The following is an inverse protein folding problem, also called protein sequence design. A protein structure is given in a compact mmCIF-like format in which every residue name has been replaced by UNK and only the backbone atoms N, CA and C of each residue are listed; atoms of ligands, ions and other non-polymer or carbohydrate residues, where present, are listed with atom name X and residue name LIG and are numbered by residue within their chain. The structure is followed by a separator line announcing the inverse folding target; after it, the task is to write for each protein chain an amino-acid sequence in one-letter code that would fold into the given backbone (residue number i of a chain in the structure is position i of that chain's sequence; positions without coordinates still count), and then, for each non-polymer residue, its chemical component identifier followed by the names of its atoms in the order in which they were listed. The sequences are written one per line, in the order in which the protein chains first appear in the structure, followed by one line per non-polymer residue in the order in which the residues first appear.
data_IF_862417779011
#
_entry.id   IF_862417779011
#
_cell.length_a   1.000
_cell.length_b   1.000
_cell.length_c   1.000
_cell.angle_alpha   90.00
_cell.angle_beta   90.00
_cell.angle_gamma   90.00
#
_symmetry.space_group_name_H-M   'P 1'
#
loop_
_entity.id
_entity.type
_entity.pdbx_description
1 polymer ?
#
# COMPACT_ATOMS: atom_id res chain seq x y z
N UNK A 1 43.71 62.92 -30.10
CA UNK A 1 42.28 62.31 -30.17
C UNK A 1 41.93 62.42 -28.97
N UNK A 2 40.51 62.95 -28.91
CA UNK A 2 39.80 62.38 -27.01
C UNK A 2 39.83 61.40 -26.76
N UNK A 3 39.46 61.62 -25.86
CA UNK A 3 37.89 60.98 -24.99
C UNK A 3 38.50 61.38 -23.48
N UNK A 4 37.90 62.17 -23.21
CA UNK A 4 37.40 62.50 -21.55
C UNK A 4 36.72 62.21 -20.72
N UNK A 5 36.77 61.17 -19.52
CA UNK A 5 35.67 61.18 -18.55
C UNK A 5 35.72 62.02 -17.46
N UNK A 6 34.32 62.04 -16.77
CA UNK A 6 34.34 62.96 -15.83
C UNK A 6 33.84 61.95 -14.92
N UNK A 7 34.38 62.24 -13.33
CA UNK A 7 33.81 61.67 -12.65
C UNK A 7 32.45 61.57 -12.02
N UNK A 8 32.16 60.77 -11.72
CA UNK A 8 30.59 59.83 -10.69
C UNK A 8 30.70 59.25 -9.67
N UNK A 9 29.96 60.44 -8.87
CA UNK A 9 29.35 59.96 -7.71
C UNK A 9 28.16 59.30 -7.40
N UNK A 10 28.08 57.78 -7.34
CA UNK A 10 26.85 57.14 -7.08
C UNK A 10 26.18 56.93 -5.85
N UNK A 11 25.25 57.77 -6.15
CA UNK A 11 24.10 57.24 -5.12
C UNK A 11 23.39 56.37 -4.72
N UNK A 12 23.71 55.79 -3.22
CA UNK A 12 22.85 55.11 -3.31
C UNK A 12 21.17 54.68 -3.61
N UNK A 13 20.55 53.68 -4.59
CA UNK A 13 19.22 53.35 -4.73
C UNK A 13 19.08 51.96 -4.11
N UNK A 14 18.28 51.96 -3.11
CA UNK A 14 17.49 51.16 -2.60
C UNK A 14 16.35 49.93 -3.50
N UNK A 15 16.43 48.68 -3.51
CA UNK A 15 16.13 48.31 -4.90
C UNK A 15 14.33 47.71 -4.35
N UNK A 16 13.38 48.34 -3.96
CA UNK A 16 12.13 48.26 -3.22
C UNK A 16 11.13 49.50 -3.15
N UNK A 17 10.92 49.66 -4.56
CA UNK A 17 9.63 50.36 -4.78
C UNK A 17 8.82 49.96 -6.07
N UNK A 18 8.03 48.68 -5.90
CA UNK A 18 7.12 48.44 -6.91
C UNK A 18 5.40 48.94 -6.72
N UNK A 19 5.01 49.75 -7.57
CA UNK A 19 3.75 50.67 -7.84
C UNK A 19 2.94 49.06 -7.97
N UNK A 20 1.63 48.75 -7.51
CA UNK A 20 0.81 48.01 -7.58
C UNK A 20 -0.65 48.57 -7.64
N UNK A 21 -1.21 49.16 -8.97
CA UNK A 21 -2.71 49.12 -8.85
C UNK A 21 -3.51 47.87 -8.98
N UNK A 22 -4.84 48.07 -8.23
CA UNK A 22 -5.46 46.98 -8.41
C UNK A 22 -6.37 46.33 -7.55
N UNK A 23 -7.97 46.57 -7.31
CA UNK A 23 -9.09 45.93 -7.19
C UNK A 23 -9.06 46.09 -5.06
N UNK A 24 -10.23 47.17 -4.95
CA UNK A 24 -11.31 46.89 -4.21
C UNK A 24 -12.12 46.05 -4.01
N UNK A 25 -11.46 44.80 -2.86
CA UNK A 25 -12.60 43.68 -2.27
C UNK A 25 -12.53 43.27 -1.24
N UNK A 26 -12.56 43.98 0.21
CA UNK A 26 -12.45 43.14 0.87
C UNK A 26 -13.75 43.21 1.63
N UNK A 27 -13.93 41.45 1.83
CA UNK A 27 -14.44 40.89 2.31
C UNK A 27 -15.17 41.14 4.11
N UNK A 28 -15.97 41.46 4.45
CA UNK A 28 -16.58 41.54 5.80
C UNK A 28 -15.88 40.58 7.15
N UNK A 29 -15.10 40.91 7.88
CA UNK A 29 -14.78 40.72 8.96
C UNK A 29 -14.59 41.90 10.20
N UNK A 30 -16.03 42.69 10.01
CA UNK A 30 -16.05 43.36 11.43
C UNK A 30 -17.64 43.18 12.28
N UNK A 31 -17.64 41.88 12.65
CA UNK A 31 -18.66 41.71 13.73
C UNK A 31 -18.33 42.00 14.94
N UNK A 32 -17.01 41.56 15.59
CA UNK A 32 -16.51 41.88 16.90
C UNK A 32 -16.18 43.35 17.45
N UNK A 33 -15.93 44.11 17.03
CA UNK A 33 -15.71 45.70 17.21
C UNK A 33 -16.35 46.83 17.27
N UNK A 34 -18.01 46.36 16.71
CA UNK A 34 -19.11 47.04 16.42
C UNK A 34 -20.08 46.69 17.79
N UNK A 35 -19.48 46.06 18.47
CA UNK A 35 -20.17 45.69 19.82
C UNK A 35 -19.67 46.97 20.94
N UNK A 36 -18.62 46.95 21.09
CA UNK A 36 -18.04 47.26 22.03
C UNK A 36 -18.31 48.95 21.87
N UNK A 37 -18.43 49.50 20.99
CA UNK A 37 -18.31 50.88 20.52
C UNK A 37 -20.07 51.35 20.63
N UNK A 38 -21.28 50.33 20.17
CA UNK A 38 -22.47 50.40 20.54
C UNK A 38 -22.65 50.47 21.93
N UNK A 39 -22.09 49.66 22.67
CA UNK A 39 -22.50 49.62 24.62
C UNK A 39 -21.56 51.23 24.76
N UNK A 40 -20.34 51.84 24.09
CA UNK A 40 -19.68 52.97 25.28
C UNK A 40 -21.20 54.12 24.33
N UNK A 41 -21.85 54.65 23.52
CA UNK A 41 -22.61 55.40 23.43
C UNK A 41 -24.37 54.83 23.50
N UNK A 42 -24.66 53.75 24.25
CA UNK A 42 -25.78 53.72 24.59
C UNK A 42 -25.79 53.66 26.46
N UNK A 43 -24.76 53.36 27.13
CA UNK A 43 -24.03 54.01 28.51
C UNK A 43 -23.77 55.60 28.37
N UNK A 44 -23.20 56.39 27.20
CA UNK A 44 -23.21 57.80 27.18
C UNK A 44 -24.56 58.38 26.59
N UNK A 45 -25.82 57.84 26.17
CA UNK A 45 -26.86 58.41 26.03
C UNK A 45 -27.98 57.84 27.17
N UNK A 46 -27.98 56.74 28.11
CA UNK A 46 -28.41 56.68 28.81
C UNK A 46 -27.68 57.29 30.27
N UNK A 47 -26.77 58.06 30.84
CA UNK A 47 -25.87 59.02 31.07
C UNK A 47 -26.69 60.36 30.96
N UNK A 48 -26.35 60.58 29.46
CA UNK A 48 -26.92 61.91 29.39
C UNK A 48 -28.35 61.92 29.49
N UNK A 49 -29.20 61.14 28.82
CA UNK A 49 -30.92 60.70 29.70
C UNK A 49 -31.19 61.38 31.18
N UNK A 50 -30.18 61.05 32.23
CA UNK A 50 -30.44 60.43 33.21
C UNK A 50 -29.78 62.20 34.12
N UNK A 51 -28.58 62.50 33.36
CA UNK A 51 -28.58 63.89 33.98
C UNK A 51 -29.26 64.81 33.10
N UNK A 52 -30.22 64.71 31.99
CA UNK A 52 -30.99 66.06 31.70
C UNK A 52 -32.29 65.51 32.48
N UNK A 53 -32.63 64.49 33.51
CA UNK A 53 -33.49 64.24 34.25
C UNK A 53 -33.51 65.46 35.15
N UNK A 54 -32.53 65.83 35.75
CA UNK A 54 -31.98 66.86 36.85
C UNK A 54 -31.34 68.07 36.85
N UNK A 55 -31.54 68.66 35.63
CA UNK A 55 -31.14 69.98 35.79
C UNK A 55 -32.05 70.82 34.51
N UNK A 56 -33.09 71.30 35.45
CA UNK A 56 -34.55 71.89 34.92
C UNK A 56 -35.20 72.35 35.54
N UNK A 57 -34.85 73.62 36.30
CA UNK A 57 -35.78 74.65 36.90
C UNK A 57 -35.51 75.16 38.23
N UNK A 58 -35.00 76.45 38.46
CA UNK A 58 -35.50 76.96 39.67
C UNK A 58 -36.38 77.80 40.00
N UNK A 59 -36.14 77.57 41.77
CA UNK A 59 -36.94 78.65 42.39
C UNK A 59 -37.36 78.10 43.75
N UNK A 60 -36.87 78.01 44.91
CA UNK A 60 -37.48 78.47 46.37
C UNK A 60 -38.45 77.28 46.67
N UNK A 61 -37.89 76.29 47.62
CA UNK A 61 -38.69 76.53 49.17
C UNK A 61 -37.56 75.63 50.21
N UNK A 62 -37.47 76.11 51.11
CA UNK A 62 -36.81 75.79 52.86
C UNK A 62 -37.37 74.21 52.88
N UNK A 63 -36.46 73.25 53.48
CA UNK A 63 -36.81 72.44 53.88
C UNK A 63 -36.63 70.55 53.86
N UNK A 64 -35.52 70.75 54.06
CA UNK A 64 -35.12 69.41 54.55
C UNK A 64 -35.39 68.54 55.40
N UNK A 65 -36.14 67.18 55.38
CA UNK A 65 -35.68 65.98 55.66
C UNK A 65 -35.61 65.27 55.10
N UNK A 66 -34.90 64.77 54.34
CA UNK A 66 -34.62 63.15 54.65
C UNK A 66 -35.13 61.94 53.23
N UNK A 67 -34.50 61.10 53.31
CA UNK A 67 -35.06 59.75 53.34
C UNK A 67 -35.62 59.67 51.58
N UNK A 68 -35.65 60.46 50.51
CA UNK A 68 -35.91 60.33 49.55
C UNK A 68 -35.52 60.11 48.00
N UNK A 69 -33.51 60.60 48.56
CA UNK A 69 -33.00 60.54 47.46
C UNK A 69 -31.89 59.44 47.63
N UNK A 70 -31.57 58.31 48.31
CA UNK A 70 -31.43 57.56 48.71
C UNK A 70 -32.11 56.61 47.84
N UNK A 71 -32.99 56.25 47.86
CA UNK A 71 -34.05 55.42 46.99
C UNK A 71 -33.78 55.18 45.55
N UNK A 72 -34.06 56.82 44.86
CA UNK A 72 -33.71 56.59 43.31
C UNK A 72 -32.16 55.94 43.65
N UNK A 73 -31.01 56.92 43.99
CA UNK A 73 -29.85 56.19 44.06
C UNK A 73 -29.81 54.49 44.19
N UNK A 74 -30.36 54.24 45.01
CA UNK A 74 -30.44 52.63 45.00
C UNK A 74 -31.36 51.97 44.21
N UNK A 75 -31.93 52.46 43.69
CA UNK A 75 -32.64 51.90 42.24
C UNK A 75 -31.69 51.99 41.17
N UNK A 76 -31.16 53.50 40.88
CA UNK A 76 -29.97 53.35 39.77
C UNK A 76 -28.55 51.89 40.39
N UNK A 77 -28.35 51.83 41.39
CA UNK A 77 -26.84 51.35 41.57
C UNK A 77 -27.94 49.85 41.30
N UNK A 78 -28.90 49.50 42.22
CA UNK A 78 -29.58 48.26 41.97
C UNK A 78 -29.81 47.31 40.48
N UNK A 79 -29.88 48.67 39.37
CA UNK A 79 -30.39 48.48 37.78
C UNK A 79 -28.59 48.07 37.40
N UNK A 80 -27.86 49.45 37.93
CA UNK A 80 -26.47 49.30 37.39
C UNK A 80 -25.72 47.38 37.47
N UNK A 81 -25.98 47.40 38.64
CA UNK A 81 -25.50 45.72 39.39
C UNK A 81 -26.24 45.10 38.96
N UNK A 82 -27.82 44.97 38.60
CA UNK A 82 -28.37 44.06 37.59
C UNK A 82 -27.85 43.46 36.10
N UNK A 83 -27.66 45.05 35.70
CA UNK A 83 -27.06 45.13 33.95
C UNK A 83 -25.72 44.26 34.18
N UNK A 84 -24.55 44.43 35.09
CA UNK A 84 -23.58 44.15 35.12
C UNK A 84 -24.18 42.36 35.29
N UNK A 85 -24.31 41.90 35.88
CA UNK A 85 -25.00 40.53 36.49
C UNK A 85 -25.33 39.87 35.06
N UNK A 86 -25.98 40.64 34.62
CA UNK A 86 -26.53 39.98 33.05
C UNK A 86 -26.03 39.92 32.38
N UNK A 87 -24.98 41.00 32.19
CA UNK A 87 -23.71 41.18 30.83
C UNK A 87 -22.60 40.49 31.56
N UNK A 88 -22.79 39.53 32.25
CA UNK A 88 -21.25 38.92 32.58
C UNK A 88 -21.88 37.46 31.71
N UNK A 89 -22.27 36.76 31.86
CA UNK A 89 -23.21 35.63 31.26
C UNK A 89 -22.13 35.65 29.60
N UNK A 90 -21.66 34.58 29.39
CA UNK A 90 -21.05 34.15 28.17
C UNK A 90 -20.72 32.46 28.26
N UNK A 91 -21.26 31.68 27.02
CA UNK A 91 -21.11 30.62 26.19
C UNK A 91 -19.48 30.35 26.18
N UNK A 92 -19.05 29.11 26.11
CA UNK A 92 -17.93 28.39 25.25
C UNK A 92 -18.68 27.25 24.48
N UNK A 93 -17.70 27.33 23.65
CA UNK A 93 -18.48 25.69 22.71
C UNK A 93 -17.86 24.50 23.32
N UNK A 94 -18.15 23.50 22.63
CA UNK A 94 -17.84 22.21 23.51
C UNK A 94 -16.65 21.91 22.97
N UNK A 95 -16.05 22.16 21.46
CA UNK A 95 -14.53 22.31 21.67
C UNK A 95 -13.80 23.05 22.28
N UNK A 96 -14.22 24.10 22.34
CA UNK A 96 -13.44 25.52 23.31
C UNK A 96 -13.19 24.90 24.99
N UNK A 97 -12.03 25.06 24.96
CA UNK A 97 -12.03 25.44 26.81
C UNK A 97 -11.41 26.76 27.34
N UNK A 98 -12.32 27.37 28.07
CA UNK A 98 -11.65 28.90 28.89
C UNK A 98 -10.71 28.68 29.57
N UNK A 99 -9.77 29.73 29.33
CA UNK A 99 -8.56 29.85 30.38
C UNK A 99 -8.91 31.14 30.35
N UNK A 100 -9.14 31.62 31.96
CA UNK A 100 -9.46 32.72 33.12
C UNK A 100 -8.14 33.28 33.14
N UNK A 101 -8.22 34.65 32.61
CA UNK A 101 -6.96 35.51 33.52
C UNK A 101 -7.67 36.40 34.42
N UNK A 102 -7.62 36.39 35.78
CA UNK A 102 -7.93 37.17 36.73
C UNK A 102 -6.65 38.58 36.57
N UNK A 103 -6.76 39.87 36.72
CA UNK A 103 -5.75 40.88 36.48
C UNK A 103 -4.23 40.09 35.80
N UNK A 104 -4.39 39.63 34.95
CA UNK A 104 -3.14 38.68 34.12
C UNK A 104 -3.12 37.83 34.86
N UNK A 105 -3.51 37.29 36.27
CA UNK A 105 -2.75 35.72 36.81
C UNK A 105 -3.86 34.68 35.99
N UNK A 106 -3.31 33.54 35.47
CA UNK A 106 -4.22 32.22 35.76
C UNK A 106 -4.99 32.28 36.87
N UNK A 107 -5.99 31.86 36.74
CA UNK A 107 -7.35 31.40 37.69
C UNK A 107 -7.73 30.21 37.87
N UNK A 108 -8.50 29.98 37.10
CA UNK A 108 -9.25 28.29 36.31
C UNK A 108 -9.45 28.24 35.33
N UNK A 109 -9.77 26.76 34.63
CA UNK A 109 -10.23 26.33 33.34
C UNK A 109 -11.50 26.58 33.31
N UNK A 110 -12.05 27.01 32.71
CA UNK A 110 -13.64 27.00 32.17
C UNK A 110 -14.13 26.13 31.44
N UNK A 111 -15.00 24.87 31.68
CA UNK A 111 -15.56 23.92 30.71
C UNK A 111 -16.60 24.54 29.99
N UNK A 112 -17.23 24.00 29.02
CA UNK A 112 -18.42 24.56 27.88
C UNK A 112 -19.06 24.36 28.66
N UNK A 113 -20.07 25.10 27.72
CA UNK A 113 -21.31 25.65 28.42
C UNK A 113 -21.22 27.12 28.89
N UNK A 114 -22.31 27.26 29.59
CA UNK A 114 -23.34 28.87 30.19
C UNK A 114 -22.10 29.04 31.18
N UNK A 115 -21.64 30.11 31.47
CA UNK A 115 -20.38 30.54 32.34
C UNK A 115 -20.67 31.89 32.86
N UNK A 116 -20.24 32.40 34.11
CA UNK A 116 -20.89 34.06 34.47
C UNK A 116 -19.16 34.22 34.71
N UNK A 117 -18.94 35.64 34.68
CA UNK A 117 -17.67 36.04 34.96
C UNK A 117 -18.09 37.67 34.94
N UNK A 118 -17.30 38.53 36.30
CA UNK A 118 -17.31 39.58 36.52
C UNK A 118 -16.51 40.57 35.62
N UNK A 119 -16.77 41.49 34.89
CA UNK A 119 -16.88 42.10 33.39
C UNK A 119 -15.75 43.47 34.49
N UNK A 120 -14.62 43.29 33.68
CA UNK A 120 -13.61 44.39 34.07
C UNK A 120 -12.23 43.73 34.47
N UNK A 121 -12.48 42.09 35.31
CA UNK A 121 -11.41 41.70 36.10
C UNK A 121 -11.30 40.48 34.94
N UNK A 122 -11.89 39.61 34.98
CA UNK A 122 -11.76 38.59 34.15
C UNK A 122 -11.84 38.24 32.74
N UNK A 123 -10.57 38.05 32.02
CA UNK A 123 -10.35 38.14 30.87
C UNK A 123 -10.39 36.77 30.32
N UNK A 124 -11.33 36.29 29.55
CA UNK A 124 -11.09 34.51 28.92
C UNK A 124 -10.73 34.58 27.36
N UNK A 125 -9.89 33.17 27.45
CA UNK A 125 -9.33 33.10 26.44
C UNK A 125 -9.97 31.91 25.68
N UNK A 126 -10.71 31.74 25.10
CA UNK A 126 -11.14 30.26 24.49
C UNK A 126 -9.74 29.33 23.62
N UNK A 127 -9.44 28.56 23.68
CA UNK A 127 -9.16 27.55 23.66
C UNK A 127 -9.38 26.25 22.64
N UNK A 128 -8.96 25.71 21.36
CA UNK A 128 -9.99 24.88 20.93
C UNK A 128 -8.87 23.75 21.14
N UNK A 129 -9.23 23.12 22.07
CA UNK A 129 -9.07 21.61 22.40
C UNK A 129 -9.30 20.36 21.48
N UNK A 130 -9.85 20.13 20.68
CA UNK A 130 -10.38 18.93 19.98
C UNK A 130 -9.91 19.11 18.70
N UNK A 131 -9.86 20.38 17.93
CA UNK A 131 -8.97 19.87 16.84
C UNK A 131 -7.80 19.63 16.85
N UNK A 132 -7.20 19.13 16.00
CA UNK A 132 -6.50 18.43 15.76
C UNK A 132 -5.55 19.72 14.55
N UNK A 133 -4.68 19.85 14.88
CA UNK A 133 -3.79 20.77 14.04
C UNK A 133 -2.62 20.06 13.39
N UNK A 134 -1.73 20.71 12.27
CA UNK A 134 -0.80 19.87 11.47
C UNK A 134 0.24 21.10 11.48
N UNK A 135 1.72 20.55 11.65
CA UNK A 135 2.55 21.53 11.25
C UNK A 135 3.45 20.80 10.75
N UNK A 136 3.37 21.87 9.59
CA UNK A 136 4.62 21.27 8.72
C UNK A 136 5.91 21.71 8.25
N UNK A 137 7.17 20.51 9.05
CA UNK A 137 8.34 21.14 8.70
C UNK A 137 9.24 20.48 7.82
N UNK A 138 9.90 21.06 6.80
CA UNK A 138 10.53 21.06 5.27
C UNK A 138 11.96 21.74 5.79
N UNK A 139 13.27 21.06 5.19
CA UNK A 139 14.01 21.49 5.24
C UNK A 139 15.11 20.85 4.53
N UNK A 140 16.39 21.03 3.94
CA UNK A 140 17.51 20.63 3.24
C UNK A 140 18.27 20.41 4.46
N UNK A 141 18.52 18.53 4.61
CA UNK A 141 19.92 17.96 5.67
C UNK A 141 20.37 17.12 4.96
N UNK A 142 21.00 16.93 5.69
CA UNK A 142 22.19 15.68 4.98
C UNK A 142 22.32 14.55 5.60
N UNK A 143 22.30 13.63 5.01
CA UNK A 143 22.50 12.01 5.91
C UNK A 143 23.86 11.71 6.00
N UNK A 144 23.42 10.36 6.77
CA UNK A 144 25.04 9.77 7.19
C UNK A 144 25.73 9.39 6.57
N UNK A 145 25.30 9.30 4.70
CA UNK A 145 26.37 9.17 3.45
C UNK A 145 26.77 10.53 2.92
N UNK A 146 26.39 11.54 3.83
CA UNK A 146 26.56 12.62 2.99
C UNK A 146 25.88 13.27 1.51
N UNK A 147 25.05 12.70 1.71
CA UNK A 147 23.90 12.70 0.43
C UNK A 147 22.92 14.19 1.43
N UNK A 148 23.09 15.19 0.35
CA UNK A 148 21.76 16.16 0.60
C UNK A 148 20.38 15.73 -0.05
N UNK A 149 19.38 15.74 0.94
CA UNK A 149 18.13 15.80 1.04
C UNK A 149 17.13 16.79 1.23
N UNK A 150 16.05 16.91 0.66
CA UNK A 150 15.02 17.45 0.89
C UNK A 150 13.62 16.61 1.55
N UNK A 151 13.67 17.36 3.01
CA UNK A 151 12.86 16.11 3.51
C UNK A 151 11.78 17.33 4.03
N UNK A 152 10.31 16.73 3.71
CA UNK A 152 8.59 17.01 4.43
C UNK A 152 8.29 15.99 5.52
N UNK A 153 8.16 16.65 6.72
CA UNK A 153 7.05 16.53 7.62
C UNK A 153 6.23 16.79 8.23
N UNK A 154 5.10 16.25 8.39
CA UNK A 154 3.61 16.61 9.00
C UNK A 154 3.66 16.41 10.28
N UNK A 155 3.52 17.12 11.44
CA UNK A 155 3.77 16.58 12.75
C UNK A 155 1.67 17.21 12.90
N UNK A 156 0.92 16.02 13.30
CA UNK A 156 -0.01 15.91 13.83
C UNK A 156 -0.36 16.15 15.16
N UNK A 157 -0.85 17.14 16.03
CA UNK A 157 -0.90 17.47 17.66
C UNK A 157 -2.49 17.88 17.81
N UNK A 158 -2.20 17.94 19.26
CA UNK A 158 -4.08 18.47 19.59
C UNK A 158 -3.35 19.47 20.80
N UNK A 159 -4.01 20.09 21.48
CA UNK A 159 -3.76 20.38 23.07
C UNK A 159 -4.49 20.37 23.76
N UNK A 160 -4.31 19.62 24.67
CA UNK A 160 -5.00 19.08 25.91
C UNK A 160 -5.09 19.69 27.43
N UNK A 161 -3.84 20.35 27.76
CA UNK A 161 -3.50 21.25 28.62
C UNK A 161 -3.57 22.80 27.87
N UNK A 162 -4.71 23.56 27.88
CA UNK A 162 -4.09 25.02 27.50
C UNK A 162 -4.00 26.07 28.31
N UNK A 163 -3.90 25.50 29.35
CA UNK A 163 -3.17 26.59 30.83
C UNK A 163 -1.23 26.36 29.59
N UNK A 164 -1.10 25.38 29.71
CA UNK A 164 0.28 24.96 29.68
C UNK A 164 0.77 25.55 28.36
N UNK A 165 -0.50 25.19 27.43
CA UNK A 165 -0.40 25.82 25.92
C UNK A 165 0.04 27.12 25.97
N UNK A 166 -0.81 28.28 27.04
CA UNK A 166 -0.25 29.83 26.77
C UNK A 166 0.74 29.96 27.52
N UNK A 167 0.96 29.55 28.69
CA UNK A 167 1.68 30.03 29.56
C UNK A 167 3.23 29.45 29.39
N UNK A 168 3.61 27.81 29.42
CA UNK A 168 4.73 27.51 29.81
C UNK A 168 5.87 27.46 28.89
N UNK A 169 5.04 28.19 27.45
CA UNK A 169 6.53 28.89 26.30
C UNK A 169 5.63 30.39 26.12
N UNK A 170 6.88 30.58 25.23
CA UNK A 170 6.30 32.11 24.48
C UNK A 170 5.29 31.42 23.80
N UNK A 171 5.55 30.91 22.34
CA UNK A 171 4.87 29.98 21.01
C UNK A 171 5.07 28.80 20.85
N UNK A 172 4.24 28.50 21.56
CA UNK A 172 4.46 26.49 21.90
C UNK A 172 4.07 26.17 20.06
N UNK A 173 3.55 26.83 19.38
CA UNK A 173 3.52 26.37 17.88
C UNK A 173 4.77 26.01 17.21
N UNK A 174 5.67 27.74 17.08
CA UNK A 174 6.95 28.19 16.66
C UNK A 174 7.85 26.82 17.76
N UNK A 175 7.60 26.38 18.93
CA UNK A 175 8.89 25.72 19.71
C UNK A 175 8.56 24.38 19.32
N UNK A 176 6.92 24.12 18.97
CA UNK A 176 7.41 22.41 18.81
C UNK A 176 7.81 22.19 16.98
N UNK A 177 7.72 23.32 15.94
CA UNK A 177 8.57 23.81 14.68
C UNK A 177 9.84 24.00 14.91
N UNK A 178 10.35 24.34 16.05
CA UNK A 178 11.95 24.33 16.08
C UNK A 178 12.15 22.94 16.55
N UNK A 179 11.57 22.49 17.36
CA UNK A 179 11.92 20.80 17.88
C UNK A 179 11.90 19.98 16.75
N UNK A 180 10.68 20.19 16.16
CA UNK A 180 10.63 19.17 15.09
C UNK A 180 11.47 19.27 14.00
N UNK A 181 12.01 20.64 13.45
CA UNK A 181 13.12 20.77 12.78
C UNK A 181 14.69 20.17 13.31
N UNK A 182 14.63 20.23 14.28
CA UNK A 182 15.98 19.37 15.33
C UNK A 182 15.87 18.04 15.47
N UNK A 183 14.72 17.67 16.10
CA UNK A 183 14.47 15.68 15.28
C UNK A 183 14.65 15.70 14.36
N UNK A 184 14.08 16.31 13.45
CA UNK A 184 14.32 15.58 12.12
C UNK A 184 15.60 15.89 11.43
N UNK A 185 16.36 16.97 12.13
CA UNK A 185 17.92 16.52 11.49
C UNK A 185 18.86 16.10 12.55
N UNK A 186 18.38 15.48 13.74
CA UNK A 186 19.24 14.36 14.31
C UNK A 186 19.13 13.05 13.75
N UNK A 187 17.61 12.91 13.25
CA UNK A 187 17.81 11.82 12.79
C UNK A 187 18.04 11.01 11.49
N UNK A 188 17.67 12.58 10.59
CA UNK A 188 18.48 11.82 9.37
C UNK A 188 19.66 11.88 8.92
N UNK A 189 20.25 12.33 10.08
CA UNK A 189 22.05 12.31 9.87
C UNK A 189 22.40 10.89 10.78
N UNK A 190 21.53 10.07 11.09
CA UNK A 190 22.48 9.17 11.47
C UNK A 190 21.71 7.92 10.42
N UNK A 191 20.84 8.26 9.45
CA UNK A 191 20.25 7.48 8.09
C UNK A 191 21.00 7.46 7.34
N UNK A 192 21.18 6.72 6.88
CA UNK A 192 21.19 6.57 5.05
C UNK A 192 20.08 7.30 4.12
N UNK A 193 20.49 7.84 3.17
CA UNK A 193 19.68 8.16 1.84
C UNK A 193 18.98 7.23 1.41
N UNK A 194 19.55 6.20 0.77
CA UNK A 194 18.85 4.57 0.81
C UNK A 194 17.81 4.09 1.63
N UNK A 195 18.05 4.32 3.05
CA UNK A 195 17.29 3.75 4.34
C UNK A 195 15.95 4.78 4.48
N UNK A 196 16.04 5.97 4.34
CA UNK A 196 15.20 6.87 4.58
C UNK A 196 14.43 6.93 3.29
N UNK A 197 14.58 6.51 1.85
CA UNK A 197 13.46 6.50 0.75
C UNK A 197 12.69 5.07 0.54
N UNK A 198 13.81 4.16 1.23
CA UNK A 198 13.14 2.93 0.86
C UNK A 198 11.70 2.55 2.45
N UNK A 199 12.42 1.00 3.41
CA UNK A 199 11.52 0.53 3.61
C UNK A 199 11.92 1.46 5.55
N UNK A 200 12.99 2.19 5.49
CA UNK A 200 13.54 2.88 6.68
C UNK A 200 12.43 3.76 7.09
N UNK A 201 11.40 4.08 6.31
CA UNK A 201 10.72 5.29 6.35
C UNK A 201 9.69 5.11 7.84
N UNK A 202 9.42 3.98 7.83
CA UNK A 202 9.00 3.30 9.31
C UNK A 202 9.43 4.03 10.58
N UNK A 203 10.37 3.21 10.35
CA UNK A 203 11.32 3.16 11.54
C UNK A 203 12.04 4.48 12.18
N UNK A 204 12.19 5.30 10.53
CA UNK A 204 12.69 7.19 10.91
C UNK A 204 11.62 7.67 11.55
N UNK A 205 9.92 7.42 11.09
CA UNK A 205 8.75 8.30 11.96
C UNK A 205 8.87 7.82 13.18
N UNK A 206 9.10 7.01 13.81
CA UNK A 206 8.96 6.27 14.88
C UNK A 206 10.01 6.70 15.91
N UNK A 207 11.42 6.78 15.39
CA UNK A 207 12.48 7.69 16.42
C UNK A 207 12.29 9.11 16.38
N UNK A 208 11.91 9.49 14.97
CA UNK A 208 11.74 10.92 15.30
C UNK A 208 10.56 11.60 15.92
N UNK A 209 10.04 10.57 16.15
CA UNK A 209 8.39 11.01 17.12
C UNK A 209 9.02 10.57 18.78
N UNK A 210 9.92 9.45 18.85
CA UNK A 210 10.52 9.04 20.26
C UNK A 210 11.67 10.47 20.76
N UNK A 211 12.55 11.41 19.50
CA UNK A 211 13.13 11.99 19.87
C UNK A 211 12.77 13.20 20.32
N UNK A 212 11.36 13.67 19.05
CA UNK A 212 10.66 14.67 19.20
C UNK A 212 9.79 14.90 20.93
N UNK A 213 9.43 13.78 20.80
CA UNK A 213 8.40 13.26 22.83
C UNK A 213 9.67 13.94 23.73
N UNK A 214 11.15 13.09 23.62
CA UNK A 214 11.83 13.37 24.52
C UNK A 214 12.38 15.08 24.56
N UNK A 215 12.36 15.49 23.17
CA UNK A 215 13.30 16.96 23.11
C UNK A 215 11.87 17.95 24.20
N UNK A 216 10.60 17.32 23.35
CA UNK A 216 8.97 19.20 23.97
C UNK A 216 9.19 18.32 25.46
N UNK A 217 9.11 17.05 25.78
CA UNK A 217 8.86 16.65 27.14
C UNK A 217 9.21 18.02 28.69
N UNK A 218 10.29 18.28 28.43
CA UNK A 218 11.06 19.20 29.86
C UNK A 218 10.05 20.74 29.36
N UNK A 219 9.69 20.98 28.16
CA UNK A 219 8.99 22.08 28.16
C UNK A 219 7.56 22.38 28.50
N UNK A 220 7.22 21.47 28.72
CA UNK A 220 5.69 21.30 29.02
C UNK A 220 4.46 21.64 28.66
N UNK A 221 4.57 21.55 27.37
CA UNK A 221 3.73 22.74 26.26
C UNK A 221 2.06 22.25 26.26
N UNK A 222 1.91 21.37 27.23
CA UNK A 222 0.33 21.01 27.13
C UNK A 222 -0.13 20.55 26.22
N UNK A 223 0.30 20.31 25.09
CA UNK A 223 0.32 19.24 23.65
C UNK A 223 -0.12 18.07 24.01
N UNK A 224 -0.32 17.14 23.13
CA UNK A 224 -0.35 15.82 22.87
C UNK A 224 0.02 15.18 21.65
N UNK A 225 1.03 15.00 21.10
CA UNK A 225 1.71 14.38 19.75
C UNK A 225 0.40 13.53 19.64
N UNK A 226 -0.17 13.45 18.23
CA UNK A 226 -0.88 12.41 17.97
C UNK A 226 -0.29 11.34 16.90
N UNK A 227 0.71 11.84 15.83
CA UNK A 227 1.32 11.44 15.08
C UNK A 227 2.55 12.34 13.93
N UNK A 228 3.07 11.61 13.64
CA UNK A 228 4.63 12.30 12.96
C UNK A 228 4.20 11.69 11.04
N UNK A 229 3.97 12.38 10.28
CA UNK A 229 4.20 11.84 9.06
C UNK A 229 5.06 12.28 7.90
N UNK A 230 5.78 11.23 7.24
CA UNK A 230 7.09 11.44 6.43
C UNK A 230 6.63 11.46 5.29
N UNK A 231 6.81 12.82 4.54
CA UNK A 231 6.30 13.21 3.22
C UNK A 231 7.47 12.39 1.85
N UNK A 232 6.97 11.80 1.15
CA UNK A 232 8.40 11.66 0.00
C UNK A 232 9.11 12.10 -0.60
N UNK A 233 10.31 12.19 0.25
CA UNK A 233 11.46 12.59 0.01
C UNK A 233 11.59 12.14 -1.48
N UNK A 234 11.67 13.29 -2.47
CA UNK A 234 12.10 12.54 -4.07
C UNK A 234 13.67 12.85 -4.58
N UNK A 235 14.93 12.09 -4.89
CA UNK A 235 15.52 12.31 -5.72
C UNK A 235 15.71 13.73 -6.39
N UNK A 236 16.87 14.39 -6.49
CA UNK A 236 17.13 15.44 -7.69
C UNK A 236 16.73 14.56 -8.99
N UNK A 237 16.29 15.67 -10.33
CA UNK A 237 16.03 14.59 -11.62
C UNK A 237 16.90 14.46 -11.99
N UNK A 238 18.29 15.24 -11.48
CA UNK A 238 19.56 15.36 -12.24
C UNK A 238 20.11 13.61 -12.23
N UNK A 239 20.12 12.73 -11.30
CA UNK A 239 20.32 11.44 -10.95
C UNK A 239 19.50 10.02 -11.53
N UNK A 240 18.46 10.43 -11.42
CA UNK A 240 17.63 9.61 -11.71
C UNK A 240 17.99 8.79 -12.53
N UNK A 241 18.71 8.70 -13.88
CA UNK A 241 18.69 8.41 -14.38
C UNK A 241 19.62 6.78 -14.66
N UNK A 242 20.67 7.07 -13.74
CA UNK A 242 22.17 6.59 -13.35
C UNK A 242 21.69 5.36 -12.54
N UNK A 243 20.58 6.19 -11.60
CA UNK A 243 20.18 4.82 -9.95
C UNK A 243 19.15 4.14 -11.29
N UNK A 244 18.49 4.08 -11.76
CA UNK A 244 17.65 3.52 -12.47
C UNK A 244 18.25 2.54 -13.64
N UNK A 245 19.47 2.99 -14.16
CA UNK A 245 20.44 2.27 -14.85
C UNK A 245 20.73 0.94 -14.01
N UNK A 246 21.16 1.36 -12.76
CA UNK A 246 21.93 0.57 -11.79
C UNK A 246 21.05 -0.35 -11.00
N UNK A 247 19.53 -0.13 -11.17
CA UNK A 247 18.81 -1.12 -10.66
C UNK A 247 18.22 -1.91 -11.83
N UNK A 248 17.94 -1.61 -13.08
CA UNK A 248 17.91 -2.04 -14.09
C UNK A 248 18.90 -3.42 -14.31
N UNK A 249 20.70 -3.01 -14.36
CA UNK A 249 21.63 -3.96 -14.09
C UNK A 249 21.79 -5.07 -12.55
N UNK A 250 20.73 -4.19 -12.04
CA UNK A 250 20.57 -5.67 -10.80
C UNK A 250 19.43 -6.70 -10.80
N UNK A 251 18.55 -6.48 -11.57
CA UNK A 251 17.13 -6.93 -11.72
C UNK A 251 18.03 -8.14 -13.19
N UNK A 252 18.83 -7.19 -14.01
CA UNK A 252 18.86 -8.19 -15.07
C UNK A 252 19.92 -9.44 -14.19
N UNK A 253 20.86 -9.11 -13.94
CA UNK A 253 21.51 -9.93 -13.18
C UNK A 253 20.94 -11.29 -12.40
N UNK A 254 19.92 -10.65 -11.45
CA UNK A 254 19.09 -11.94 -10.65
C UNK A 254 18.35 -12.66 -11.70
N UNK A 255 17.64 -12.07 -12.92
CA UNK A 255 16.64 -12.73 -14.10
C UNK A 255 17.63 -13.74 -14.25
N UNK A 256 19.13 -13.19 -15.04
CA UNK A 256 19.74 -14.28 -15.43
C UNK A 256 20.53 -15.24 -14.49
N UNK A 257 20.86 -15.12 -13.40
CA UNK A 257 21.07 -16.20 -12.30
C UNK A 257 19.70 -17.31 -12.04
N UNK A 258 18.17 -16.48 -12.43
CA UNK A 258 17.29 -17.45 -12.34
C UNK A 258 16.92 -18.04 -13.13
N UNK A 259 17.35 -17.83 -15.21
CA UNK A 259 16.97 -18.67 -15.58
C UNK A 259 18.61 -19.54 -16.03
N UNK A 260 19.50 -19.31 -15.56
CA UNK A 260 20.69 -20.51 -15.57
C UNK A 260 20.26 -21.72 -14.10
N UNK A 261 19.73 -21.45 -13.18
CA UNK A 261 19.28 -22.16 -12.48
C UNK A 261 18.53 -23.16 -12.85
N UNK A 262 16.91 -22.31 -13.59
CA UNK A 262 15.60 -22.98 -14.16
C UNK A 262 16.16 -23.92 -15.27
N UNK A 263 17.18 -23.75 -16.19
CA UNK A 263 18.01 -24.67 -17.33
C UNK A 263 18.21 -25.70 -16.54
N UNK A 264 19.49 -25.47 -15.57
CA UNK A 264 19.87 -26.52 -15.16
C UNK A 264 18.85 -27.58 -14.46
N UNK A 265 17.70 -27.06 -13.29
CA UNK A 265 16.64 -27.78 -13.04
C UNK A 265 16.16 -28.53 -13.98
N UNK A 266 16.04 -27.86 -15.14
CA UNK A 266 15.15 -28.26 -16.68
C UNK A 266 15.80 -29.78 -17.00
N UNK A 267 17.63 -29.05 -17.16
CA UNK A 267 18.21 -30.32 -18.15
C UNK A 267 18.73 -31.90 -16.97
N UNK A 268 19.06 -31.12 -15.78
CA UNK A 268 19.53 -32.69 -15.04
C UNK A 268 18.24 -33.74 -14.81
N UNK A 269 16.93 -33.28 -14.22
CA UNK A 269 15.83 -34.34 -14.55
C UNK A 269 15.58 -35.22 -15.78
N UNK A 270 15.50 -34.39 -16.83
CA UNK A 270 15.56 -35.11 -17.97
C UNK A 270 16.67 -35.90 -18.60
N UNK A 271 17.50 -35.43 -18.48
CA UNK A 271 18.80 -36.23 -18.96
C UNK A 271 18.59 -37.62 -17.59
N UNK A 272 18.57 -37.88 -16.49
CA UNK A 272 18.35 -38.68 -15.77
C UNK A 272 17.17 -39.95 -16.09
N UNK A 273 15.96 -38.91 -16.40
CA UNK A 273 14.86 -39.74 -16.91
C UNK A 273 15.01 -40.56 -18.17
N UNK A 274 16.17 -40.17 -19.08
CA UNK A 274 16.13 -40.48 -20.39
C UNK A 274 17.32 -41.74 -19.82
N UNK A 275 17.74 -41.27 -19.71
CA UNK A 275 19.10 -42.89 -19.05
C UNK A 275 18.05 -43.96 -18.09
N UNK A 276 17.69 -43.63 -17.21
CA UNK A 276 16.70 -44.28 -16.45
C UNK A 276 16.10 -45.11 -17.56
N UNK A 277 15.24 -44.41 -18.45
CA UNK A 277 14.67 -45.42 -19.12
C UNK A 277 14.80 -46.02 -20.14
N UNK A 278 16.04 -45.36 -20.61
CA UNK A 278 16.79 -46.41 -21.76
C UNK A 278 17.82 -47.67 -20.83
N UNK A 279 17.87 -47.63 -19.89
CA UNK A 279 18.62 -48.95 -18.86
C UNK A 279 17.14 -49.80 -18.36
N UNK A 280 15.61 -48.95 -18.12
CA UNK A 280 14.46 -50.03 -18.13
C UNK A 280 14.27 -50.65 -19.17
N UNK A 281 14.21 -50.34 -20.51
CA UNK A 281 13.94 -50.42 -21.92
C UNK A 281 15.17 -51.66 -21.74
N UNK A 282 16.38 -51.54 -21.70
CA UNK A 282 17.13 -52.37 -21.83
C UNK A 282 17.22 -53.57 -20.27
N UNK A 283 16.73 -54.03 -19.60
CA UNK A 283 16.15 -54.42 -18.73
C UNK A 283 15.08 -55.03 -19.27
N UNK A 284 14.00 -54.76 -19.45
CA UNK A 284 12.89 -54.96 -20.29
C UNK A 284 12.81 -56.01 -21.64
N UNK A 285 13.47 -55.71 -22.27
CA UNK A 285 14.25 -56.24 -23.79
C UNK A 285 14.68 -57.84 -23.12
N UNK A 286 16.07 -58.01 -22.48
CA UNK A 286 16.51 -59.10 -21.60
C UNK A 286 15.70 -59.79 -21.31
N UNK A 287 14.98 -59.05 -20.29
CA UNK A 287 13.48 -60.51 -19.45
C UNK A 287 12.85 -60.69 -20.71
N UNK A 288 12.43 -59.58 -21.26
CA UNK A 288 11.65 -60.15 -22.60
C UNK A 288 12.14 -61.55 -23.55
N UNK A 289 13.49 -61.54 -24.64
CA UNK A 289 13.72 -62.13 -24.80
C UNK A 289 14.28 -63.77 -23.78
N UNK A 290 14.80 -63.82 -22.78
CA UNK A 290 14.39 -64.81 -22.11
C UNK A 290 13.65 -65.59 -21.25
N UNK A 291 12.36 -64.94 -21.41
CA UNK A 291 11.04 -65.40 -21.09
C UNK A 291 10.44 -66.09 -22.70
N UNK A 292 11.01 -65.35 -23.63
CA UNK A 292 10.55 -65.86 -24.83
C UNK A 292 11.41 -67.64 -25.02
N UNK A 293 12.17 -66.95 -24.82
CA UNK A 293 13.49 -68.31 -25.06
C UNK A 293 12.97 -69.68 -24.02
N UNK A 294 12.33 -69.34 -22.96
CA UNK A 294 11.79 -69.93 -21.93
C UNK A 294 10.49 -70.91 -22.36
N UNK A 295 9.74 -70.10 -22.93
CA UNK A 295 8.43 -70.37 -23.29
C UNK A 295 8.46 -71.36 -24.66
N UNK A 296 9.34 -70.75 -25.49
CA UNK A 296 9.59 -71.73 -26.37
C UNK A 296 10.32 -73.05 -26.47
N UNK A 297 11.32 -72.80 -24.99
CA UNK A 297 11.98 -74.20 -24.67
C UNK A 297 10.54 -75.10 -24.21
N UNK A 298 9.78 -74.70 -22.85
CA UNK A 298 8.55 -75.19 -22.31
C UNK A 298 7.58 -75.61 -23.66
N UNK A 299 7.37 -74.81 -24.48
CA UNK A 299 6.79 -75.61 -25.81
C UNK A 299 7.32 -76.48 -26.11
N UNK A 300 8.41 -76.51 -26.74
CA UNK A 300 9.13 -77.64 -27.24
C UNK A 300 9.16 -78.65 -26.49
N UNK A 301 9.84 -78.88 -25.10
CA UNK A 301 9.68 -79.86 -24.34
C UNK A 301 8.23 -80.81 -23.89
N UNK A 302 6.88 -79.88 -24.21
CA UNK A 302 5.83 -80.37 -24.29
C UNK A 302 5.48 -81.67 -25.68
N UNK A 303 5.65 -80.78 -26.54
CA UNK A 303 5.60 -80.72 -27.85
C UNK A 303 6.49 -82.80 -28.19
N UNK A 304 7.96 -83.03 -27.90
CA UNK A 304 8.59 -83.90 -28.36
C UNK A 304 7.93 -85.37 -27.63
N UNK A 305 7.31 -85.67 -26.30
CA UNK A 305 7.03 -86.68 -26.13
C UNK A 305 6.27 -87.09 -27.32
N UNK A 306 4.92 -86.49 -27.24
CA UNK A 306 3.84 -86.80 -28.86
C UNK A 306 4.53 -86.74 -29.88
N UNK A 307 6.06 -86.15 -30.60
CA UNK A 307 6.29 -86.00 -31.39
C UNK A 307 7.04 -87.64 -31.63
N UNK A 308 7.80 -88.16 -30.41
CA UNK A 308 8.21 -89.13 -30.11
C UNK A 308 7.27 -90.24 -30.49
N UNK A 309 5.89 -90.32 -29.88
CA UNK A 309 4.84 -91.92 -30.06
C UNK A 309 4.01 -91.39 -31.88
N UNK A 310 4.25 -90.26 -32.46
CA UNK A 310 3.39 -90.13 -33.99
C UNK A 310 4.37 -89.57 -34.44
N UNK A 311 5.26 -89.61 -35.39
CA UNK A 311 6.51 -88.37 -36.05
C UNK A 311 5.53 -88.14 -37.23
N UNK A 312 4.46 -88.87 -37.84
CA UNK A 312 3.82 -88.62 -39.23
C UNK A 312 2.91 -87.60 -38.83
N UNK A 313 1.68 -87.64 -38.32
CA UNK A 313 0.73 -87.26 -37.72
C UNK A 313 1.12 -85.60 -37.28
N UNK A 314 2.28 -85.49 -36.06
CA UNK A 314 2.18 -84.20 -35.42
C UNK A 314 2.67 -83.59 -36.46
N UNK A 315 3.94 -83.78 -37.07
CA UNK A 315 4.45 -82.80 -38.66
C UNK A 315 3.35 -82.54 -39.07
N UNK A 316 2.52 -83.24 -39.60
CA UNK A 316 1.35 -82.65 -40.66
C UNK A 316 0.44 -81.78 -39.89
N UNK A 317 -0.05 -82.16 -38.69
CA UNK A 317 -1.00 -80.74 -38.07
C UNK A 317 0.19 -79.48 -37.66
N UNK A 318 1.34 -79.60 -36.97
CA UNK A 318 1.85 -78.78 -36.89
C UNK A 318 2.36 -77.96 -38.29
N UNK A 319 1.88 -78.38 -39.42
CA UNK A 319 1.89 -77.66 -40.95
C UNK A 319 1.21 -77.28 -41.13
N UNK A 320 -0.24 -77.62 -40.79
CA UNK A 320 -1.34 -76.69 -41.16
C UNK A 320 -1.67 -75.92 -39.96
N UNK A 321 -1.65 -76.34 -39.01
CA UNK A 321 -1.79 -75.29 -37.80
C UNK A 321 -0.85 -73.77 -37.90
N UNK A 322 0.46 -73.82 -38.84
CA UNK A 322 1.69 -72.70 -38.82
C UNK A 322 0.92 -72.25 -40.29
N UNK A 323 0.14 -73.32 -41.42
CA UNK A 323 -0.01 -72.62 -42.55
C UNK A 323 -1.58 -71.55 -42.31
N UNK A 324 -2.27 -72.48 -41.24
CA UNK A 324 -3.74 -71.39 -41.13
C UNK A 324 -3.39 -70.29 -40.41
N UNK A 325 -2.06 -70.00 -39.27
CA UNK A 325 -1.71 -68.92 -38.89
C UNK A 325 -0.94 -67.86 -40.08
N UNK A 326 -0.36 -68.27 -40.88
CA UNK A 326 0.44 -67.77 -41.79
C UNK A 326 -0.97 -67.09 -42.90
N UNK A 327 -1.55 -67.93 -43.66
CA UNK A 327 -2.47 -67.73 -44.01
C UNK A 327 -3.84 -66.72 -43.50
N UNK A 328 -3.83 -66.61 -42.17
CA UNK A 328 -4.76 -65.64 -41.78
C UNK A 328 -4.30 -64.21 -41.61
N UNK A 329 -2.85 -64.07 -41.26
CA UNK A 329 -1.66 -62.89 -41.16
C UNK A 329 -1.82 -62.47 -43.00
N UNK A 330 -1.90 -63.53 -43.70
CA UNK A 330 -1.43 -62.80 -45.20
C UNK A 330 -2.64 -62.22 -45.85
N UNK A 331 -3.09 -61.13 -46.37
CA UNK A 331 -3.72 -60.36 -47.10
C UNK A 331 -4.10 -61.00 -48.16
N UNK A 332 -4.95 -61.43 -49.03
CA UNK A 332 -5.80 -62.47 -49.86
C UNK A 332 -5.75 -61.37 -51.11
N UNK A 333 -5.00 -61.18 -52.67
CA UNK A 333 -6.31 -60.25 -53.20
C UNK A 333 -5.69 -61.26 -54.46
N UNK A 334 -7.11 -61.51 -54.60
CA UNK A 334 -7.93 -62.12 -55.66
C UNK A 334 -8.15 -61.31 -56.98
N UNK A 335 -6.99 -61.33 -58.01
CA UNK A 335 -7.65 -60.44 -59.18
C UNK A 335 -7.96 -61.78 -60.64
N UNK A 336 -8.81 -61.22 -61.19
CA UNK A 336 -9.52 -61.86 -62.65
C UNK A 336 -9.20 -61.72 -63.91
N UNK A 337 -8.39 -62.52 -64.66
CA UNK A 337 -7.48 -62.43 -65.44
C UNK A 337 -8.74 -62.11 -66.86
N UNK A 338 -10.32 -62.38 -67.18
CA UNK A 338 -10.61 -61.95 -67.64
C UNK A 338 -11.65 -61.06 -68.35
N UNK A 339 -11.45 -59.89 -67.50
CA UNK A 339 -11.82 -58.66 -68.09
C UNK A 339 -11.10 -57.48 -68.21
N UNK A 340 -10.30 -57.03 -69.18
CA UNK A 340 -9.38 -56.05 -69.34
C UNK A 340 -10.13 -54.71 -69.64
N UNK A 341 -9.85 -54.20 -67.97
CA UNK A 341 -10.45 -52.87 -68.04
C UNK A 341 -11.30 -52.22 -66.62
N UNK A 342 -11.39 -52.98 -65.83
CA UNK A 342 -11.75 -52.94 -64.44
C UNK A 342 -10.90 -53.63 -62.78
N UNK A 343 -10.35 -53.10 -62.65
CA UNK A 343 -9.82 -53.55 -61.58
C UNK A 343 -10.73 -53.62 -60.22
N UNK A 344 -11.86 -53.99 -60.11
CA UNK A 344 -12.85 -54.15 -58.70
C UNK A 344 -11.95 -54.66 -57.95
N UNK A 345 -11.77 -53.94 -56.50
CA UNK A 345 -11.17 -54.10 -55.39
C UNK A 345 -12.00 -54.96 -54.88
N UNK A 346 -12.27 -55.69 -54.16
CA UNK A 346 -13.12 -56.49 -53.24
C UNK A 346 -12.71 -56.04 -51.98
N UNK A 347 -13.48 -55.31 -51.02
CA UNK A 347 -13.21 -55.36 -49.60
C UNK A 347 -13.26 -56.57 -48.76
N UNK A 348 -12.18 -57.07 -48.73
CA UNK A 348 -11.57 -58.71 -48.25
C UNK A 348 -11.97 -58.63 -46.57
N UNK A 349 -12.60 -57.55 -46.15
CA UNK A 349 -12.98 -57.24 -44.72
C UNK A 349 -13.87 -58.46 -44.27
N UNK A 350 -14.83 -59.07 -44.89
CA UNK A 350 -15.78 -60.08 -44.57
C UNK A 350 -15.01 -61.26 -44.72
N UNK A 351 -13.82 -61.84 -45.14
CA UNK A 351 -13.30 -63.29 -45.30
C UNK A 351 -12.06 -63.15 -44.35
N UNK A 352 -11.33 -62.17 -43.46
CA UNK A 352 -10.55 -62.58 -42.10
C UNK A 352 -11.32 -62.66 -40.74
N UNK A 353 -13.04 -62.53 -40.49
CA UNK A 353 -13.63 -62.54 -39.26
C UNK A 353 -13.63 -63.99 -38.51
N UNK A 354 -12.92 -64.61 -38.61
CA UNK A 354 -12.73 -66.09 -37.99
C UNK A 354 -12.02 -66.63 -37.45
N UNK A 355 -10.72 -65.76 -37.60
CA UNK A 355 -9.26 -65.90 -36.89
C UNK A 355 -8.60 -65.56 -35.27
N UNK A 356 -9.96 -64.93 -35.02
CA UNK A 356 -10.10 -64.13 -33.66
C UNK A 356 -10.17 -64.77 -32.22
N UNK A 357 -11.54 -65.32 -32.50
CA UNK A 357 -12.25 -66.08 -31.52
C UNK A 357 -11.37 -66.85 -29.96
N UNK A 358 -10.07 -67.18 -30.70
CA UNK A 358 -8.97 -68.21 -29.75
C UNK A 358 -8.21 -67.07 -28.84
N UNK A 359 -8.06 -65.62 -29.50
CA UNK A 359 -6.88 -64.98 -29.20
C UNK A 359 -7.39 -63.92 -28.02
N UNK A 360 -8.64 -63.63 -28.31
CA UNK A 360 -9.12 -62.52 -26.87
C UNK A 360 -9.64 -63.18 -25.72
N UNK A 361 -9.17 -64.57 -25.29
CA UNK A 361 -9.40 -64.92 -23.93
C UNK A 361 -7.34 -64.54 -23.35
N UNK A 362 -6.66 -64.66 -24.17
CA UNK A 362 -5.42 -64.44 -23.80
C UNK A 362 -4.99 -62.62 -23.76
N UNK A 363 -5.43 -61.50 -24.71
CA UNK A 363 -5.59 -60.69 -24.55
C UNK A 363 -6.64 -59.82 -23.57
N UNK A 364 -7.42 -60.65 -22.95
CA UNK A 364 -8.60 -60.04 -21.69
C UNK A 364 -7.51 -60.11 -20.65
N UNK A 365 -6.70 -61.74 -20.41
CA UNK A 365 -5.93 -61.47 -19.21
C UNK A 365 -4.59 -60.94 -18.98
N UNK A 366 -3.84 -60.41 -20.36
CA UNK A 366 -2.95 -59.55 -20.71
C UNK A 366 -3.47 -58.09 -20.28
N UNK A 367 -4.15 -57.74 -20.67
CA UNK A 367 -5.26 -56.22 -20.69
C UNK A 367 -5.70 -55.96 -19.32
N UNK A 368 -6.01 -56.97 -18.65
CA UNK A 368 -6.16 -56.55 -17.22
C UNK A 368 -4.83 -56.30 -16.45
N UNK A 369 -4.01 -57.40 -16.54
CA UNK A 369 -2.52 -57.16 -16.01
C UNK A 369 -1.86 -56.00 -17.09
N UNK A 370 -1.59 -55.54 -18.16
CA UNK A 370 -1.59 -54.40 -18.26
C UNK A 370 -2.55 -52.85 -17.68
N UNK A 371 -3.55 -53.42 -17.18
CA UNK A 371 -4.21 -51.89 -16.70
C UNK A 371 -4.10 -51.95 -15.05
N UNK A 372 -3.61 -53.25 -14.43
CA UNK A 372 -3.11 -52.74 -13.14
C UNK A 372 -1.60 -52.47 -12.97
N UNK A 373 -0.86 -52.44 -14.32
CA UNK A 373 0.38 -51.95 -14.16
C UNK A 373 0.25 -50.22 -14.66
N UNK A 374 -1.09 -49.89 -15.92
CA UNK A 374 -1.07 -48.79 -16.05
C UNK A 374 -2.22 -47.48 -14.98
N UNK A 375 -3.00 -48.34 -13.97
CA UNK A 375 -3.00 -47.71 -12.93
C UNK A 375 -2.17 -46.90 -11.64
N UNK A 376 -0.74 -48.02 -11.91
CA UNK A 376 0.35 -47.57 -10.60
C UNK A 376 1.23 -46.25 -11.69
N UNK A 377 1.18 -45.86 -12.72
CA UNK A 377 1.61 -45.51 -14.03
C UNK A 377 0.50 -43.60 -14.02
N UNK A 378 -0.74 -43.74 -13.72
CA UNK A 378 -1.61 -42.64 -13.97
C UNK A 378 -1.33 -41.95 -12.61
N UNK A 379 -1.05 -42.50 -11.43
CA UNK A 379 -0.93 -41.70 -10.84
C UNK A 379 0.31 -41.16 -10.58
N UNK A 380 1.30 -41.31 -11.45
CA UNK A 380 2.61 -41.25 -11.39
C UNK A 380 2.85 -39.83 -12.59
N UNK A 381 1.58 -40.25 -13.53
CA UNK A 381 1.21 -39.29 -14.68
C UNK A 381 0.43 -38.00 -14.04
N UNK A 382 -0.28 -38.15 -13.39
CA UNK A 382 -1.48 -37.11 -12.42
C UNK A 382 -0.39 -36.53 -11.96
N UNK A 383 0.88 -36.45 -10.89
CA UNK A 383 2.16 -35.74 -10.52
C UNK A 383 2.37 -34.83 -11.74
N UNK A 384 2.78 -35.74 -12.90
CA UNK A 384 3.59 -34.98 -14.39
C UNK A 384 2.85 -33.93 -14.50
N UNK A 385 1.45 -34.08 -15.39
CA UNK A 385 0.35 -33.09 -15.58
C UNK A 385 0.40 -31.73 -15.31
N UNK A 386 -0.01 -32.38 -13.70
CA UNK A 386 -0.05 -30.83 -12.70
C UNK A 386 1.37 -29.87 -12.88
N UNK A 387 2.67 -30.36 -13.20
CA UNK A 387 3.57 -29.51 -12.94
C UNK A 387 3.60 -29.02 -14.68
N UNK A 388 3.11 -29.98 -15.75
CA UNK A 388 3.20 -29.19 -16.64
C UNK A 388 1.79 -28.26 -17.16
N UNK A 389 1.10 -28.19 -16.69
CA UNK A 389 -0.29 -27.19 -16.72
C UNK A 389 0.42 -26.05 -15.80
N UNK A 390 1.39 -25.84 -14.82
CA UNK A 390 1.91 -24.83 -14.79
C UNK A 390 2.52 -23.75 -15.35
N UNK A 391 3.53 -24.72 -16.12
CA UNK A 391 4.83 -24.07 -17.28
C UNK A 391 3.98 -23.52 -18.26
N UNK A 392 2.69 -23.99 -18.63
CA UNK A 392 1.88 -23.44 -19.79
C UNK A 392 1.18 -22.13 -19.46
N UNK A 393 1.10 -22.17 -18.66
CA UNK A 393 0.27 -20.96 -17.73
C UNK A 393 1.35 -20.10 -17.81
N UNK A 394 2.32 -19.98 -17.19
CA UNK A 394 3.87 -19.53 -16.90
C UNK A 394 4.06 -18.54 -18.20
N UNK A 395 4.33 -19.76 -19.47
CA UNK A 395 4.78 -19.67 -21.13
C UNK A 395 3.35 -18.57 -21.68
N UNK A 396 2.50 -18.35 -21.20
CA UNK A 396 0.74 -17.69 -21.54
C UNK A 396 1.41 -16.26 -20.88
N UNK A 397 1.81 -16.22 -19.56
CA UNK A 397 2.68 -15.21 -18.83
C UNK A 397 2.99 -14.22 -19.33
N UNK A 398 3.98 -14.63 -19.77
CA UNK A 398 5.42 -14.36 -20.34
C UNK A 398 5.43 -13.87 -21.75
N UNK A 399 4.55 -14.14 -22.43
CA UNK A 399 4.12 -13.92 -23.82
C UNK A 399 3.41 -12.45 -23.79
N UNK A 400 2.14 -12.42 -22.62
CA UNK A 400 1.65 -11.36 -23.04
C UNK A 400 2.65 -10.15 -22.60
N UNK A 401 3.38 -10.64 -21.17
CA UNK A 401 3.99 -9.70 -20.85
C UNK A 401 5.19 -8.62 -22.25
N UNK A 402 5.76 -10.14 -22.57
CA UNK A 402 6.65 -9.34 -23.56
C UNK A 402 5.93 -8.84 -25.00
N UNK A 403 4.61 -8.95 -25.38
CA UNK A 403 3.86 -8.79 -26.15
C UNK A 403 3.25 -6.94 -25.82
N UNK A 404 3.29 -6.43 -24.34
CA UNK A 404 3.20 -4.94 -23.94
C UNK A 404 4.35 -4.46 -23.49
N UNK A 405 5.53 -5.44 -24.11
CA UNK A 405 6.84 -3.91 -23.64
C UNK A 405 7.19 -3.89 -25.52
N UNK A 406 6.43 -4.47 -26.36
CA UNK A 406 6.87 -3.98 -28.06
C UNK A 406 5.57 -3.34 -28.72
N UNK A 407 5.11 -2.43 -27.69
CA UNK A 407 3.87 -1.41 -28.18
C UNK A 407 3.67 -0.12 -27.55
#
# INVERSE_FOLDING_TARGET
MALNWPVYFINNHDPWERKSDGDKNSIKNNQNKKNFLNFNRFVCNIIRKLIKFNIGGNNSVNGIPERKGYYYCGIVLFVVVLCWIISGFYTIKEAERGVILRFGKFSHLVYPGLNWKPIFIDVVIPVNVESVRELAASGMMLTSDENVVRVEMNVQYRVTEPERYLFSVINADDSLRQATDSALRGVIGKYTMDRILTEGRTVVRSDTRHVLENTIHPYNMGITLLDVNFQTARPPEEVKASFDDAIAARENEQQYIREAEAYANEVQPRANGQAQRILEEGKAYKARTVFKAQGEVERFSKILPEYKAAPKITRERLYIDTMERVLCSTRKVLVNEQFVNNIFMLPVEFFAGNCDKNNQNVDVINNALRSSMIDNNNNADKVLSTYQQGDNVNKKKNNIINKKRSN
#
